data_IF_217188066552
#
_entry.id   IF_217188066552
#
_cell.length_a   1.000
_cell.length_b   1.000
_cell.length_c   1.000
_cell.angle_alpha   90.00
_cell.angle_beta   90.00
_cell.angle_gamma   90.00
#
_symmetry.space_group_name_H-M   'P 1'
#
loop_
_entity.id
_entity.type
_entity.pdbx_description
1 polymer ?
#
# COMPACT_ATOMS: atom_id res chain seq x y z
N UNK A 1 16.56 32.60 -28.45
CA UNK A 1 15.63 32.96 -27.72
C UNK A 1 16.08 31.69 -26.30
N UNK A 2 16.75 32.28 -25.70
CA UNK A 2 16.91 31.31 -24.34
C UNK A 2 15.64 30.86 -23.41
N UNK A 3 15.73 29.42 -23.00
CA UNK A 3 14.45 29.24 -22.06
C UNK A 3 14.79 30.52 -21.46
N UNK A 4 13.99 30.57 -20.60
CA UNK A 4 13.48 31.62 -19.21
C UNK A 4 14.07 30.97 -18.34
N UNK A 5 14.81 31.84 -17.34
CA UNK A 5 15.17 31.09 -16.12
C UNK A 5 13.85 30.78 -15.76
N UNK A 6 13.01 31.28 -15.49
CA UNK A 6 11.69 31.30 -14.93
C UNK A 6 11.30 29.67 -15.03
N UNK A 7 11.28 28.95 -16.47
CA UNK A 7 11.01 27.76 -17.14
C UNK A 7 11.62 26.92 -16.30
N UNK A 8 12.80 26.94 -16.48
CA UNK A 8 13.85 25.93 -15.76
C UNK A 8 13.91 26.09 -14.21
N UNK A 9 13.72 27.23 -13.31
CA UNK A 9 13.65 26.89 -12.48
C UNK A 9 11.74 26.25 -11.80
N UNK A 10 10.42 26.89 -12.69
CA UNK A 10 9.79 25.75 -12.72
C UNK A 10 9.54 23.92 -12.18
N UNK A 11 10.25 23.80 -13.65
CA UNK A 11 10.95 22.54 -13.88
C UNK A 11 11.31 21.67 -12.55
N UNK A 12 12.50 22.13 -12.09
CA UNK A 12 13.49 22.04 -11.33
C UNK A 12 12.39 21.95 -9.89
N UNK A 13 11.71 22.87 -9.83
CA UNK A 13 10.95 22.92 -8.38
C UNK A 13 9.72 21.65 -8.34
N UNK A 14 9.34 21.33 -9.59
CA UNK A 14 8.18 19.92 -9.49
C UNK A 14 9.31 19.18 -9.39
N UNK A 15 10.24 18.63 -10.02
CA UNK A 15 11.11 17.61 -9.21
C UNK A 15 11.57 17.31 -8.18
N UNK A 16 12.17 18.17 -7.72
CA UNK A 16 12.26 18.29 -6.03
C UNK A 16 10.71 18.34 -5.22
N UNK A 17 9.79 18.72 -5.55
CA UNK A 17 8.56 17.88 -4.87
C UNK A 17 8.06 16.67 -5.17
N UNK A 18 8.45 16.59 -6.47
CA UNK A 18 8.47 14.72 -6.91
C UNK A 18 9.34 14.05 -5.98
N UNK A 19 10.33 14.45 -5.66
CA UNK A 19 11.39 13.77 -5.03
C UNK A 19 11.17 13.97 -3.15
N UNK A 20 10.62 14.67 -2.94
CA UNK A 20 10.05 14.73 -1.43
C UNK A 20 9.25 13.96 -0.70
N UNK A 21 8.39 12.93 -1.95
CA UNK A 21 7.79 11.50 -1.53
C UNK A 21 8.54 10.59 -1.14
N UNK A 22 9.51 10.58 -1.33
CA UNK A 22 10.57 9.49 -1.14
C UNK A 22 12.28 10.15 -0.85
N UNK A 23 12.32 9.96 0.14
CA UNK A 23 13.95 10.71 0.28
C UNK A 23 15.06 9.34 0.19
N UNK A 24 14.71 8.00 -0.38
CA UNK A 24 15.56 6.73 -0.47
C UNK A 24 15.18 6.77 -2.01
N UNK A 25 15.90 5.53 -2.81
CA UNK A 25 15.90 5.52 -3.86
C UNK A 25 14.64 4.54 -3.76
N UNK A 26 13.82 4.67 -4.52
CA UNK A 26 12.91 3.78 -5.32
C UNK A 26 13.38 2.68 -5.41
N UNK A 27 12.68 1.61 -5.43
CA UNK A 27 13.20 -0.26 -5.66
C UNK A 27 12.30 -0.53 -6.51
N UNK A 28 13.42 -1.65 -7.33
CA UNK A 28 12.25 -1.90 -8.49
C UNK A 28 11.53 -3.07 -7.55
N UNK A 29 10.31 -3.26 -8.29
CA UNK A 29 9.50 -4.37 -8.06
C UNK A 29 8.87 -5.28 -8.83
N UNK A 30 8.81 -4.58 -9.87
CA UNK A 30 8.10 -6.12 -10.97
C UNK A 30 8.01 -4.81 -12.46
N UNK A 31 7.38 -5.98 -13.39
CA UNK A 31 6.64 -5.06 -14.25
C UNK A 31 5.33 -4.69 -14.22
N UNK A 32 4.93 -4.06 -15.09
CA UNK A 32 3.42 -3.15 -14.82
C UNK A 32 2.29 -4.30 -15.01
N UNK A 33 2.70 -5.16 -16.09
CA UNK A 33 1.50 -6.17 -16.58
C UNK A 33 1.71 -7.06 -15.77
N UNK A 34 2.42 -7.48 -14.59
CA UNK A 34 2.31 -8.73 -13.78
C UNK A 34 1.09 -8.02 -12.07
N UNK A 35 0.84 -6.80 -12.24
CA UNK A 35 -0.14 -6.51 -11.40
C UNK A 35 -1.47 -6.04 -12.19
N UNK A 36 -2.64 -6.87 -12.30
CA UNK A 36 -3.63 -6.30 -13.29
C UNK A 36 -4.88 -5.77 -12.27
N UNK A 37 -6.06 -5.52 -12.82
CA UNK A 37 -6.84 -4.94 -11.88
C UNK A 37 -7.38 -5.61 -11.13
N UNK A 38 -7.75 -5.15 -10.03
CA UNK A 38 -8.44 -5.82 -8.93
C UNK A 38 -7.45 -6.97 -8.50
N UNK A 39 -6.13 -6.91 -8.62
CA UNK A 39 -5.20 -7.76 -8.45
C UNK A 39 -4.11 -7.61 -7.40
N UNK A 40 -3.71 -8.46 -6.58
CA UNK A 40 -2.04 -8.06 -5.72
C UNK A 40 -1.75 -9.17 -5.26
N UNK A 41 0.01 -8.75 -5.28
CA UNK A 41 0.79 -9.81 -4.93
C UNK A 41 1.99 -8.83 -4.09
N UNK A 42 2.65 -10.30 -3.64
CA UNK A 42 3.45 -10.10 -2.28
C UNK A 42 4.96 -9.88 -2.79
N UNK A 43 5.81 -9.10 -2.75
CA UNK A 43 7.35 -9.26 -3.51
C UNK A 43 7.80 -8.76 -1.68
N UNK A 44 9.15 -9.27 -2.25
CA UNK A 44 10.23 -8.98 -0.95
C UNK A 44 11.16 -8.45 -1.55
N UNK A 45 11.54 -6.99 -0.51
CA UNK A 45 12.28 -5.52 -0.89
C UNK A 45 12.69 -4.90 -0.21
N UNK A 46 14.04 -5.63 0.21
CA UNK A 46 15.17 -4.89 0.91
C UNK A 46 14.25 -5.51 1.97
N UNK A 47 14.39 -7.29 2.48
CA UNK A 47 13.47 -7.57 3.48
C UNK A 47 12.58 -7.22 4.21
N UNK A 48 11.87 -6.48 3.22
CA UNK A 48 10.33 -6.12 3.19
C UNK A 48 9.17 -7.00 2.42
N UNK A 49 8.47 -7.50 3.42
CA UNK A 49 7.18 -7.93 2.44
C UNK A 49 5.95 -6.73 2.06
N UNK A 50 5.96 -6.44 0.61
CA UNK A 50 5.31 -5.50 0.09
C UNK A 50 4.34 -5.96 -0.26
N UNK A 51 3.43 -5.81 -0.15
CA UNK A 51 1.92 -5.94 -0.78
C UNK A 51 1.93 -4.69 -2.00
N UNK A 52 1.22 -5.03 -3.39
CA UNK A 52 1.47 -4.34 -4.38
C UNK A 52 0.06 -5.16 -4.84
N UNK A 53 -0.84 -3.99 -5.45
CA UNK A 53 -2.11 -4.42 -6.09
C UNK A 53 -2.59 -3.05 -7.11
N UNK A 54 -3.71 -3.24 -7.54
CA UNK A 54 -3.98 -2.34 -8.39
C UNK A 54 -5.92 -2.34 -8.40
N UNK A 55 -6.26 -1.02 -7.86
CA UNK A 55 -7.79 -1.19 -8.12
C UNK A 55 -8.10 0.49 -8.71
N UNK A 56 -8.88 0.54 -9.52
CA UNK A 56 -9.51 1.47 -10.57
C UNK A 56 -8.29 2.11 -11.33
N UNK A 57 -7.19 1.32 -12.18
CA UNK A 57 -6.35 1.64 -12.79
C UNK A 57 -5.38 2.54 -11.66
N UNK A 58 -5.22 2.65 -10.63
CA UNK A 58 -4.20 3.25 -9.30
C UNK A 58 -3.59 2.03 -9.29
N UNK A 59 -2.51 2.35 -9.00
CA UNK A 59 -1.15 1.39 -7.92
C UNK A 59 -1.72 1.74 -6.62
N UNK A 60 -1.32 0.72 -5.63
CA UNK A 60 -0.87 0.81 -4.36
C UNK A 60 0.20 -0.06 -3.85
N UNK A 61 0.72 0.25 -2.68
CA UNK A 61 1.64 -0.44 -2.10
C UNK A 61 1.33 -0.09 -0.29
N UNK A 62 1.64 -1.64 0.23
CA UNK A 62 1.62 -1.50 1.72
C UNK A 62 2.57 -2.35 2.30
N UNK A 63 2.67 -2.43 3.54
CA UNK A 63 3.26 -3.54 4.36
C UNK A 63 2.18 -4.70 4.47
N UNK A 64 3.15 -5.93 3.56
CA UNK A 64 1.81 -7.04 3.80
C UNK A 64 1.40 -7.29 5.45
N UNK A 65 1.93 -7.48 6.14
CA UNK A 65 1.23 -7.65 7.54
C UNK A 65 0.65 -6.39 7.99
N UNK A 66 -1.10 -7.58 8.51
CA UNK A 66 -1.91 -6.82 9.02
C UNK A 66 -1.72 -6.18 10.04
N UNK A 67 -1.98 -4.93 10.28
CA UNK A 67 -1.43 -4.09 11.45
C UNK A 67 -1.99 -4.69 13.04
N UNK A 68 -3.16 -5.57 12.57
CA UNK A 68 -3.79 -5.99 13.37
C UNK A 68 -3.15 -7.10 14.56
N UNK A 69 -2.51 -8.31 13.92
CA UNK A 69 -1.90 -9.27 14.40
C UNK A 69 -1.18 -10.07 13.29
N UNK A 70 -0.48 -8.80 12.32
CA UNK A 70 0.66 -9.69 11.73
C UNK A 70 0.14 -10.59 10.74
N UNK A 71 -1.32 -11.01 10.29
CA UNK A 71 -1.60 -11.71 9.23
C UNK A 71 -1.09 -11.16 7.66
N UNK A 72 -0.21 -12.25 6.89
CA UNK A 72 -0.19 -11.97 5.73
C UNK A 72 -1.45 -11.54 4.70
N UNK A 73 -1.41 -10.19 4.90
CA UNK A 73 -2.15 -9.26 3.73
C UNK A 73 -2.61 -10.21 1.94
N UNK A 74 -1.39 -10.37 1.56
CA UNK A 74 -1.48 -11.12 0.55
C UNK A 74 -2.78 -12.16 0.50
N UNK A 75 -3.08 -12.61 1.14
CA UNK A 75 -3.80 -14.28 1.45
C UNK A 75 -5.51 -14.07 2.06
N UNK A 76 -5.68 -12.33 2.17
CA UNK A 76 -7.10 -12.12 1.85
C UNK A 76 -7.47 -11.42 1.04
N UNK A 77 -8.27 -10.74 0.96
CA UNK A 77 -9.18 -10.41 -0.53
C UNK A 77 -8.92 -8.98 -0.53
N UNK A 78 -9.75 -8.24 -1.58
CA UNK A 78 -10.08 -6.38 -2.10
C UNK A 78 -11.73 -6.51 -2.00
N UNK A 79 -12.39 -5.44 -1.55
CA UNK A 79 -13.48 -5.09 -1.68
C UNK A 79 -13.49 -4.11 -1.41
N UNK A 80 -13.96 -3.13 -2.38
CA UNK A 80 -14.21 -1.66 -2.58
C UNK A 80 -12.45 -1.57 -2.86
N UNK A 81 -12.66 -0.80 -1.80
CA UNK A 81 -10.61 0.11 -2.00
C UNK A 81 -10.58 -0.48 -0.74
N UNK A 82 -10.87 -1.33 0.06
CA UNK A 82 -10.31 -1.84 0.66
C UNK A 82 -9.47 -3.14 0.71
N UNK A 83 -8.51 -3.91 1.55
CA UNK A 83 -8.07 -4.80 1.76
C UNK A 83 -8.68 -6.03 3.00
N UNK A 84 -8.83 -6.76 2.53
CA UNK A 84 -9.89 -7.60 3.91
C UNK A 84 -8.28 -8.45 4.42
N UNK A 85 -8.15 -8.64 5.70
CA UNK A 85 -7.23 -9.53 5.88
C UNK A 85 -8.20 -10.85 6.39
N UNK A 86 -7.91 -11.74 6.00
CA UNK A 86 -8.47 -13.17 6.13
C UNK A 86 -8.22 -13.85 7.53
N UNK A 87 -8.04 -13.41 8.29
CA UNK A 87 -7.66 -13.89 9.94
C UNK A 87 -9.23 -13.28 10.74
N UNK A 88 -9.39 -12.00 10.41
CA UNK A 88 -10.27 -11.72 11.43
C UNK A 88 -11.07 -10.41 10.76
N UNK A 89 -10.89 -10.38 9.46
CA UNK A 89 -11.74 -9.73 8.67
C UNK A 89 -11.42 -7.90 8.65
N UNK A 90 -10.63 -7.47 9.21
CA UNK A 90 -10.24 -6.29 9.42
C UNK A 90 -10.07 -5.80 8.03
N UNK A 91 -10.99 -4.59 7.73
CA UNK A 91 -10.30 -3.60 6.78
C UNK A 91 -9.68 -2.33 6.42
N UNK A 92 -9.04 -2.14 5.44
CA UNK A 92 -8.14 -1.24 5.30
C UNK A 92 -8.33 -0.47 4.10
N UNK A 93 -8.51 0.50 4.01
CA UNK A 93 -8.44 1.16 2.80
C UNK A 93 -7.15 1.29 1.77
N UNK A 94 -6.82 0.94 0.53
CA UNK A 94 -5.39 0.26 0.75
C UNK A 94 -4.04 1.81 -0.08
N UNK A 95 -5.13 3.36 -0.47
CA UNK A 95 -4.91 4.74 -0.73
C UNK A 95 -5.02 5.63 0.45
N UNK A 96 -5.38 5.23 1.50
CA UNK A 96 -5.30 6.26 2.68
C UNK A 96 -4.55 5.15 3.68
N UNK A 97 -4.76 4.30 3.94
CA UNK A 97 -4.11 3.40 4.93
C UNK A 97 -5.20 3.13 6.04
N UNK A 98 -6.14 4.04 5.92
CA UNK A 98 -7.03 3.67 7.48
C UNK A 98 -7.98 2.00 7.69
N UNK A 99 -7.37 1.79 8.47
CA UNK A 99 -8.50 1.19 8.91
C UNK A 99 -10.11 1.27 8.93
N UNK A 100 -11.11 1.04 8.25
CA UNK A 100 -11.85 1.17 7.90
C UNK A 100 -13.37 0.16 8.34
N UNK A 101 -12.90 -0.89 9.10
CA UNK A 101 -14.05 -1.71 9.66
C UNK A 101 -12.80 -2.78 10.53
N UNK A 102 -13.95 -2.79 11.74
CA UNK A 102 -13.15 -3.59 12.63
C UNK A 102 -14.16 -5.23 13.07
N UNK A 103 -15.06 -5.24 12.24
CA UNK A 103 -15.88 -6.44 12.31
C UNK A 103 -15.31 -7.72 12.10
N UNK A 104 -15.23 -8.69 12.76
CA UNK A 104 -14.89 -10.28 12.90
C UNK A 104 -16.12 -10.46 12.25
N UNK A 105 -15.57 -11.09 10.72
CA UNK A 105 -16.71 -12.18 10.69
C UNK A 105 -16.82 -13.54 10.93
N UNK A 106 -16.10 -13.43 12.07
CA UNK A 106 -16.21 -14.84 12.72
C UNK A 106 -17.35 -14.93 13.42
N UNK A 107 -18.42 -15.18 13.80
CA UNK A 107 -19.46 -15.72 14.64
C UNK A 107 -19.38 -16.10 16.15
N UNK A 108 -18.17 -16.87 16.36
CA UNK A 108 -18.02 -16.97 17.49
C UNK A 108 -16.64 -16.62 17.60
N UNK A 109 -16.90 -15.27 18.58
CA UNK A 109 -15.25 -14.34 19.09
C UNK A 109 -14.80 -15.16 20.11
N UNK A 110 -13.61 -15.68 20.68
CA UNK A 110 -13.75 -15.98 22.27
C UNK A 110 -13.76 -14.48 22.98
N UNK A 111 -13.52 -14.42 24.19
CA UNK A 111 -13.48 -13.68 25.02
C UNK A 111 -12.31 -12.52 25.18
N UNK A 112 -11.40 -12.70 23.99
CA UNK A 112 -10.20 -12.63 23.73
C UNK A 112 -9.95 -11.57 22.95
N UNK A 113 -11.19 -11.71 22.07
CA UNK A 113 -11.50 -11.04 20.78
C UNK A 113 -12.28 -9.91 20.92
N UNK A 114 -13.07 -10.00 21.64
CA UNK A 114 -14.03 -9.13 22.36
C UNK A 114 -13.40 -8.39 23.19
N UNK A 115 -12.16 -8.43 24.06
CA UNK A 115 -11.85 -7.35 24.62
C UNK A 115 -11.01 -5.99 23.52
N UNK A 116 -11.44 -4.79 24.01
CA UNK A 116 -10.90 -3.66 23.48
C UNK A 116 -9.36 -3.88 22.99
N UNK A 117 -8.17 -4.44 23.60
CA UNK A 117 -7.05 -4.21 23.51
C UNK A 117 -6.52 -5.41 22.38
N UNK A 118 -7.02 -6.39 22.68
CA UNK A 118 -7.19 -7.48 21.02
C UNK A 118 -7.89 -7.00 20.18
N UNK A 119 -9.05 -6.25 20.00
CA UNK A 119 -9.80 -5.52 18.90
C UNK A 119 -8.48 -4.13 18.51
N UNK A 120 -7.97 -3.61 18.64
CA UNK A 120 -7.12 -2.40 18.94
C UNK A 120 -5.96 -2.80 17.79
N UNK A 121 -6.22 -1.77 16.66
CA UNK A 121 -5.20 -2.11 15.74
C UNK A 121 -4.74 -0.84 14.94
N UNK A 122 -3.64 -0.25 14.61
CA UNK A 122 -3.46 0.80 13.91
C UNK A 122 -3.68 1.17 12.43
N UNK A 123 -3.21 2.12 11.42
CA UNK A 123 -3.51 1.81 10.18
C UNK A 123 -2.42 1.05 9.27
N UNK A 124 -2.43 1.08 8.05
CA UNK A 124 -1.71 0.33 7.25
C UNK A 124 -1.01 1.01 7.09
N UNK A 125 0.81 0.88 7.21
CA UNK A 125 1.25 1.30 6.38
C UNK A 125 1.67 1.26 5.12
N UNK A 126 1.40 2.06 4.19
CA UNK A 126 1.59 2.65 3.15
C UNK A 126 3.19 3.27 2.55
N UNK A 127 3.23 2.63 1.07
CA UNK A 127 4.52 3.07 0.77
C UNK A 127 4.33 3.86 -0.84
N UNK A 128 5.44 5.07 -1.07
CA UNK A 128 5.08 5.31 -2.58
C UNK A 128 5.41 4.78 -3.36
N UNK A 129 4.49 4.53 -4.20
CA UNK A 129 5.11 3.67 -5.70
C UNK A 129 4.89 4.53 -7.06
N UNK A 130 6.09 4.28 -7.61
CA UNK A 130 5.44 4.51 -8.90
C UNK A 130 5.64 3.88 -10.50
N UNK A 131 5.23 3.93 -11.35
CA UNK A 131 5.02 3.55 -12.35
C UNK A 131 5.88 3.98 -13.59
N UNK A 132 6.97 3.18 -14.08
CA UNK A 132 7.88 4.35 -15.09
C UNK A 132 8.11 3.27 -16.42
N UNK A 133 7.82 3.61 -17.58
CA UNK A 133 8.41 2.52 -18.73
C UNK A 133 7.96 1.24 -18.83
N UNK A 134 6.73 1.09 -18.09
CA UNK A 134 6.68 -0.45 -17.70
C UNK A 134 7.15 -1.21 -16.55
N UNK A 135 7.52 -0.43 -16.10
CA UNK A 135 7.81 -1.29 -14.03
C UNK A 135 7.54 -0.66 -13.39
N UNK A 136 7.27 -1.23 -12.09
CA UNK A 136 6.77 -0.78 -10.55
C UNK A 136 7.85 -0.27 -10.07
N UNK A 137 7.97 0.64 -9.32
CA UNK A 137 8.93 0.75 -8.15
C UNK A 137 8.28 1.28 -7.27
N UNK A 138 9.00 0.94 -5.62
CA UNK A 138 8.75 1.34 -4.43
C UNK A 138 9.70 2.24 -3.86
N UNK A 139 9.19 2.74 -3.00
CA UNK A 139 10.22 3.43 -1.61
C UNK A 139 9.80 2.94 -0.39
N UNK A 140 10.74 2.44 0.27
CA UNK A 140 10.95 1.66 1.41
C UNK A 140 11.04 3.00 2.42
#
# INVERSE_FOLDING_TARGET
>A
PHPSLTTTFLLLTFLLSFLSLCLVPYRLVCKSDEIRERSMKMFTVDHTEVLVGRLHGRLFACNNSCPHRGASLVKGELKGDNVVCWMHGYEYNVFTGKLENMKSWKKESTWMEQSSDWRRSGDLTLYPIMEKDGTIYVCL
#
